data_IF_532693320017
#
_entry.id   IF_532693320017
#
_cell.length_a   1.000
_cell.length_b   1.000
_cell.length_c   1.000
_cell.angle_alpha   90.00
_cell.angle_beta   90.00
_cell.angle_gamma   90.00
#
_symmetry.space_group_name_H-M   'P 1'
#
loop_
_entity.id
_entity.type
_entity.pdbx_description
1 polymer ?
#
# COMPACT_ATOMS: atom_id res chain seq x y z
N UNK A 1 14.87 9.38 -25.56
CA UNK A 1 13.68 9.07 -26.18
C UNK A 1 12.31 9.83 -26.08
N UNK A 2 11.82 10.16 -27.10
CA UNK A 2 10.46 11.34 -26.85
C UNK A 2 9.61 10.42 -27.30
N UNK A 3 8.51 10.00 -26.19
CA UNK A 3 8.12 8.78 -26.14
C UNK A 3 6.53 9.53 -26.95
N UNK A 4 6.06 9.25 -27.87
CA UNK A 4 4.51 9.45 -28.25
C UNK A 4 3.39 9.90 -27.05
N UNK A 5 3.42 11.33 -27.10
CA UNK A 5 2.36 12.20 -26.28
C UNK A 5 1.16 10.84 -25.86
N UNK A 6 0.58 10.59 -26.77
CA UNK A 6 -0.81 9.47 -26.61
C UNK A 6 -0.25 8.01 -26.09
N UNK A 7 1.17 7.29 -26.18
CA UNK A 7 1.68 6.04 -25.91
C UNK A 7 2.07 6.13 -24.76
N UNK A 8 2.58 7.57 -23.93
CA UNK A 8 2.92 7.87 -22.82
C UNK A 8 1.82 7.85 -21.73
N UNK A 9 0.92 8.34 -22.37
CA UNK A 9 -0.37 8.56 -21.32
C UNK A 9 -0.96 7.40 -21.44
N UNK A 10 -1.15 6.61 -22.07
CA UNK A 10 -1.82 4.83 -22.08
C UNK A 10 -0.90 4.09 -21.68
N UNK A 11 0.48 3.95 -21.37
CA UNK A 11 0.82 3.60 -20.13
C UNK A 11 1.35 3.77 -19.12
N UNK A 12 1.10 4.97 -18.65
CA UNK A 12 0.57 5.77 -17.32
C UNK A 12 -1.01 5.47 -16.85
N UNK A 13 -1.95 5.59 -17.63
CA UNK A 13 -3.43 5.14 -17.25
C UNK A 13 -3.06 3.42 -16.70
N UNK A 14 -2.73 2.71 -17.53
CA UNK A 14 -2.19 1.35 -17.62
C UNK A 14 -1.35 1.10 -16.04
N UNK A 15 -0.22 1.71 -16.01
CA UNK A 15 0.54 1.27 -14.88
C UNK A 15 -0.36 1.60 -13.36
N UNK A 16 -1.11 2.77 -13.30
CA UNK A 16 -1.89 2.98 -12.77
C UNK A 16 -3.34 1.82 -12.17
N UNK A 17 -3.66 1.31 -13.41
CA UNK A 17 -4.47 0.21 -12.83
C UNK A 17 -3.82 -1.19 -12.51
N UNK A 18 -2.81 -1.44 -12.77
CA UNK A 18 -1.87 -2.41 -12.87
C UNK A 18 -1.12 -2.64 -11.18
N UNK A 19 -1.31 -1.35 -10.56
CA UNK A 19 -1.00 -0.68 -9.17
C UNK A 19 -1.75 -1.12 -8.01
N UNK A 20 -3.24 -0.28 -8.73
CA UNK A 20 -4.45 -0.05 -7.72
C UNK A 20 -5.04 -1.94 -7.92
N UNK A 21 -5.12 -2.14 -8.78
CA UNK A 21 -5.57 -3.38 -8.73
C UNK A 21 -5.23 -4.42 -7.70
N UNK A 22 -4.24 -4.87 -8.17
CA UNK A 22 -3.35 -5.89 -7.44
C UNK A 22 -3.46 -5.38 -5.45
N UNK A 23 -3.45 -4.09 -5.15
CA UNK A 23 -3.42 -3.26 -4.12
C UNK A 23 -4.25 -3.43 -3.12
N UNK A 24 -5.70 -3.91 -3.74
CA UNK A 24 -6.91 -3.65 -3.60
C UNK A 24 -7.30 -4.94 -3.18
N UNK A 25 -6.78 -5.87 -4.20
CA UNK A 25 -6.79 -7.13 -3.68
C UNK A 25 -6.03 -8.11 -2.53
N UNK A 26 -5.06 -7.30 -2.58
CA UNK A 26 -4.20 -7.41 -0.81
C UNK A 26 -4.53 -6.79 -0.33
N UNK A 27 -5.52 -5.75 0.40
CA UNK A 27 -5.74 -5.40 0.81
C UNK A 27 -7.01 -6.19 1.58
N UNK A 28 -7.83 -6.71 0.85
CA UNK A 28 -9.11 -7.00 0.47
C UNK A 28 -9.10 -8.85 1.51
N UNK A 29 -7.92 -9.39 0.72
CA UNK A 29 -7.32 -11.04 0.95
C UNK A 29 -6.82 -10.53 2.37
N UNK A 30 -6.01 -9.92 2.76
CA UNK A 30 -5.50 -9.61 4.03
C UNK A 30 -6.54 -9.43 5.33
N UNK A 31 -7.50 -8.23 5.07
CA UNK A 31 -8.53 -8.43 5.77
C UNK A 31 -9.40 -9.63 5.47
N UNK A 32 -9.87 -10.12 4.88
CA UNK A 32 -10.87 -11.53 5.07
C UNK A 32 -9.96 -12.30 5.66
N UNK A 33 -8.62 -12.78 5.47
CA UNK A 33 -7.93 -13.92 6.21
C UNK A 33 -7.47 -13.66 7.61
N UNK A 34 -7.51 -12.37 8.13
CA UNK A 34 -7.24 -12.02 9.42
C UNK A 34 -8.71 -12.26 9.74
N UNK A 35 -9.89 -12.38 9.37
CA UNK A 35 -10.87 -12.36 10.03
C UNK A 35 -10.47 -13.79 10.49
N UNK A 36 -10.65 -14.84 9.58
CA UNK A 36 -10.68 -16.43 9.89
C UNK A 36 -9.67 -17.27 10.67
N UNK A 37 -8.61 -16.28 10.40
CA UNK A 37 -7.16 -17.22 10.94
C UNK A 37 -7.19 -17.01 12.40
N UNK A 38 -7.65 -15.10 12.97
CA UNK A 38 -7.56 -14.93 14.24
C UNK A 38 -5.84 -14.51 14.75
N UNK A 39 -6.46 -14.51 16.38
CA UNK A 39 -5.04 -14.93 17.34
C UNK A 39 -3.96 -13.56 16.15
N UNK A 40 -2.72 -14.26 16.13
CA UNK A 40 -1.40 -13.35 16.35
C UNK A 40 -1.78 -13.69 14.78
N UNK A 41 -1.53 -14.53 13.50
CA UNK A 41 -1.13 -14.08 12.68
C UNK A 41 -1.89 -13.45 11.75
N UNK A 42 -3.68 -13.19 12.39
CA UNK A 42 -4.83 -12.11 12.22
C UNK A 42 -4.45 -10.75 12.35
N UNK A 43 -3.79 -10.75 13.50
CA UNK A 43 -2.98 -9.74 13.95
C UNK A 43 -1.83 -8.29 12.95
N UNK A 44 -1.23 -9.67 12.46
CA UNK A 44 0.17 -9.57 11.21
C UNK A 44 -0.84 -9.03 10.02
N UNK A 45 -1.55 -9.93 9.33
CA UNK A 45 -2.23 -9.51 8.56
C UNK A 45 -3.03 -8.09 8.58
N UNK A 46 -3.90 -7.73 9.53
CA UNK A 46 -4.25 -6.73 9.80
C UNK A 46 -3.31 -5.41 9.64
N UNK A 47 -2.08 -5.63 10.26
CA UNK A 47 -1.37 -4.69 9.90
C UNK A 47 -0.67 -4.12 8.88
N UNK A 48 -0.36 -5.65 8.28
CA UNK A 48 -0.38 -5.35 6.49
C UNK A 48 -1.27 -4.70 5.54
N UNK A 49 -2.54 -4.99 6.20
CA UNK A 49 -4.18 -4.36 5.25
C UNK A 49 -4.22 -2.65 5.81
N UNK A 50 -3.75 -2.40 6.99
CA UNK A 50 -3.74 -1.32 7.19
C UNK A 50 -2.54 -0.25 6.76
N UNK A 51 -1.08 -1.15 6.62
CA UNK A 51 0.13 -0.31 6.04
C UNK A 51 -0.66 0.09 4.02
N UNK A 52 -1.17 -1.19 3.63
CA UNK A 52 -1.57 -1.18 2.58
C UNK A 52 -2.45 0.25 2.14
N UNK A 53 -2.93 0.13 3.18
CA UNK A 53 -4.50 1.31 3.15
C UNK A 53 -3.91 2.76 2.79
N UNK A 54 -2.85 3.13 4.12
CA UNK A 54 -2.03 4.31 3.89
C UNK A 54 -1.41 4.61 3.02
N UNK A 55 -0.55 3.41 2.41
CA UNK A 55 0.05 3.90 0.62
C UNK A 55 -0.86 3.93 -0.33
N UNK A 56 -2.44 3.29 -0.17
CA UNK A 56 -3.06 3.22 -1.66
C UNK A 56 -3.48 4.98 -1.17
N UNK A 57 -3.79 5.21 0.15
CA UNK A 57 -4.53 6.72 -0.05
C UNK A 57 -3.19 7.65 -0.35
N UNK A 58 -1.90 7.46 0.03
CA UNK A 58 -1.09 8.09 -0.53
C UNK A 58 -0.60 8.98 -1.85
N UNK A 59 -0.83 7.34 -2.27
CA UNK A 59 -0.94 6.98 -3.71
C UNK A 59 -1.82 7.86 -4.55
N UNK A 60 -3.21 7.64 -3.95
CA UNK A 60 -4.18 8.33 -4.60
C UNK A 60 -4.30 9.81 -4.40
N UNK A 61 -4.06 10.63 -3.49
CA UNK A 61 -3.55 11.76 -3.29
C UNK A 61 -2.36 12.56 -4.15
N UNK A 62 -1.72 11.27 -4.38
CA UNK A 62 -0.31 12.24 -4.95
C UNK A 62 -1.34 12.03 -6.84
N UNK A 63 -2.06 11.16 -7.16
CA UNK A 63 -2.55 11.36 -8.17
C UNK A 63 -3.39 12.37 -8.53
N UNK A 64 -4.20 12.96 -7.43
CA UNK A 64 -5.35 14.06 -7.78
C UNK A 64 -4.25 15.48 -7.53
N UNK A 65 -3.22 15.23 -6.59
CA UNK A 65 -2.00 16.75 -7.38
C UNK A 65 -1.43 16.76 -8.23
N UNK A 66 -0.92 15.53 -9.18
CA UNK A 66 -0.52 15.08 -10.07
C UNK A 66 -1.60 15.66 -11.61
N UNK A 67 -3.05 15.39 -11.35
CA UNK A 67 -3.71 15.93 -11.78
C UNK A 67 -3.91 17.60 -12.37
N UNK A 68 -3.57 17.86 -11.14
CA UNK A 68 -3.61 19.92 -11.22
C UNK A 68 -4.65 20.13 -10.50
N UNK A 69 -5.22 19.17 -9.26
CA UNK A 69 -6.28 19.16 -8.09
C UNK A 69 -5.38 19.69 -7.27
N UNK A 70 -5.18 20.89 -7.30
CA UNK A 70 -4.48 21.51 -6.17
C UNK A 70 -5.51 22.29 -5.11
N UNK A 71 -5.42 21.02 -3.88
CA UNK A 71 -6.30 21.50 -3.11
C UNK A 71 -6.11 22.89 -2.23
N UNK A 72 -6.79 23.13 -0.94
CA UNK A 72 -6.83 24.27 -0.53
C UNK A 72 -5.42 24.08 0.79
N UNK A 73 -4.89 22.86 0.77
CA UNK A 73 -3.99 22.78 1.68
C UNK A 73 -2.42 23.24 1.23
N UNK A 74 -1.77 23.72 1.86
CA UNK A 74 -0.06 24.44 1.45
C UNK A 74 0.56 23.19 1.23
N UNK A 75 1.24 23.52 0.56
CA UNK A 75 2.53 22.34 -0.49
C UNK A 75 3.75 21.89 1.13
N UNK A 76 3.84 22.98 2.14
CA UNK A 76 4.83 21.99 3.40
C UNK A 76 3.32 21.44 4.14
N UNK A 77 2.55 20.99 3.73
CA UNK A 77 1.45 20.13 4.83
C UNK A 77 1.29 18.76 3.88
N UNK A 78 1.35 19.41 2.50
CA UNK A 78 1.33 18.01 1.86
C UNK A 78 2.50 17.39 2.01
N UNK A 79 3.75 18.05 1.97
CA UNK A 79 5.06 17.13 2.56
C UNK A 79 4.68 16.04 3.45
N UNK A 80 4.48 16.94 4.68
CA UNK A 80 4.72 16.22 6.11
C UNK A 80 3.54 15.55 6.12
N UNK A 81 2.21 15.27 5.23
CA UNK A 81 1.54 14.40 5.36
C UNK A 81 1.58 13.10 4.67
N UNK A 82 2.50 13.59 3.16
CA UNK A 82 3.83 12.09 2.82
C UNK A 82 4.21 11.63 3.52
N UNK A 83 5.15 12.53 3.95
CA UNK A 83 6.58 11.54 4.99
C UNK A 83 5.76 11.19 5.99
N UNK A 84 4.87 11.61 6.79
CA UNK A 84 4.35 11.05 7.95
C UNK A 84 3.36 9.70 7.93
N UNK A 85 2.92 10.03 7.07
CA UNK A 85 2.08 8.72 6.52
C UNK A 85 2.96 7.98 5.76
N UNK A 86 3.99 7.97 5.15
CA UNK A 86 4.89 6.70 4.26
C UNK A 86 5.85 5.81 5.28
N UNK A 87 6.13 6.98 6.35
CA UNK A 87 6.79 5.99 7.32
C UNK A 87 5.92 5.29 8.01
N UNK A 88 4.85 5.89 8.41
CA UNK A 88 3.69 4.61 9.38
C UNK A 88 3.18 3.78 8.84
N UNK A 89 3.40 3.90 7.66
CA UNK A 89 2.39 2.76 6.59
C UNK A 89 3.72 2.04 6.22
N UNK A 90 4.64 1.94 6.02
CA UNK A 90 5.88 1.49 6.23
C UNK A 90 6.48 0.72 7.10
N UNK A 91 6.02 1.06 8.37
CA UNK A 91 6.18 0.53 10.34
C UNK A 91 5.02 -0.70 9.98
N UNK A 92 3.77 -0.25 9.66
CA UNK A 92 3.08 -1.04 9.47
C UNK A 92 3.12 -2.42 9.13
N UNK A 93 3.09 -2.13 7.63
CA UNK A 93 3.87 -3.19 6.43
C UNK A 93 5.28 -4.07 7.06
N UNK A 94 5.66 -3.29 8.03
CA UNK A 94 7.26 -4.16 7.86
C UNK A 94 7.14 -4.92 9.35
N UNK A 95 5.95 -4.39 10.15
CA UNK A 95 5.34 -5.16 11.60
C UNK A 95 5.11 -6.00 11.18
N UNK A 96 3.88 -6.02 10.22
CA UNK A 96 3.03 -6.90 9.58
C UNK A 96 3.37 -8.46 9.36
N UNK A 97 5.04 -8.03 8.09
CA UNK A 97 5.41 -8.97 7.53
C UNK A 97 6.24 -10.05 8.08
N UNK A 98 6.92 -9.16 9.77
CA UNK A 98 7.68 -9.58 10.56
C UNK A 98 7.19 -10.62 11.24
N UNK A 99 6.04 -10.26 11.68
CA UNK A 99 5.05 -10.98 12.40
C UNK A 99 4.47 -12.24 11.75
N UNK A 100 3.84 -12.34 10.15
CA UNK A 100 3.46 -13.53 9.59
C UNK A 100 4.96 -14.12 9.44
N UNK A 101 5.92 -13.35 9.20
CA UNK A 101 7.26 -14.47 9.16
C UNK A 101 7.71 -15.26 10.25
N UNK A 102 7.73 -14.77 11.32
CA UNK A 102 7.93 -15.04 12.43
C UNK A 102 6.72 -16.64 12.56
N UNK A 103 5.88 -16.36 12.38
CA UNK A 103 4.67 -17.13 12.75
C UNK A 103 5.01 -18.53 11.50
N UNK A 104 4.99 -18.79 10.70
CA UNK A 104 5.37 -18.96 9.45
C UNK A 104 6.47 -20.08 9.79
N UNK A 105 7.83 -19.13 9.94
CA UNK A 105 8.83 -20.35 10.91
C UNK A 105 8.78 -20.95 11.91
N UNK A 106 7.70 -20.40 13.10
CA UNK A 106 7.69 -20.97 13.97
C UNK A 106 6.58 -22.38 13.50
N UNK A 107 5.72 -22.35 12.28
CA UNK A 107 5.06 -23.89 12.37
C UNK A 107 5.57 -24.55 11.04
N UNK A 108 7.04 -24.06 10.80
CA UNK A 108 7.79 -25.23 10.33
C UNK A 108 7.34 -24.58 8.35
N UNK A 109 6.20 -23.90 8.15
CA UNK A 109 5.71 -24.07 6.78
C UNK A 109 7.01 -23.75 5.67
N UNK A 110 8.19 -23.28 5.92
CA UNK A 110 9.15 -23.11 5.72
C UNK A 110 10.45 -24.46 5.98
N UNK A 111 10.24 -25.73 5.28
CA UNK A 111 11.59 -26.55 5.74
C UNK A 111 12.90 -25.68 4.56
N UNK A 112 13.77 -25.29 5.29
CA UNK A 112 14.66 -25.40 5.15
C UNK A 112 15.83 -26.30 6.06
#
# INVERSE_FOLDING_TARGET
MNFDPFVYSITLKASYLLIIVPTVVVIATAIMSSKEIGGTLGKGLKKTAVGSIVHTILFMTYLLIERGNKGILDESIVKVFFMAGGIFGSILLVAGYAQIYKIARNLKLFTV
#
